data_IF_861066194568
#
_entry.id   IF_861066194568
#
_cell.length_a   1.000
_cell.length_b   1.000
_cell.length_c   1.000
_cell.angle_alpha   90.00
_cell.angle_beta   90.00
_cell.angle_gamma   90.00
#
_symmetry.space_group_name_H-M   'P 1'
#
loop_
_entity.id
_entity.type
_entity.pdbx_description
1 polymer ?
#
# COMPACT_ATOMS: atom_id res chain seq x y z
N UNK A 1 -9.53 14.78 -12.23
CA UNK A 1 -9.45 13.58 -10.96
C UNK A 1 -11.05 13.34 -10.88
N UNK A 2 -11.23 12.15 -11.01
CA UNK A 2 -13.00 11.62 -11.02
C UNK A 2 -13.32 11.38 -9.38
N UNK A 3 -14.05 11.47 -9.04
CA UNK A 3 -14.73 11.14 -7.67
C UNK A 3 -15.64 9.83 -8.15
N UNK A 4 -15.11 8.58 -7.66
CA UNK A 4 -15.37 7.81 -7.51
C UNK A 4 -16.24 6.61 -6.38
N UNK A 5 -17.58 5.92 -6.53
CA UNK A 5 -17.77 5.27 -5.42
C UNK A 5 -17.93 3.80 -5.60
N UNK A 6 -17.94 3.09 -6.66
CA UNK A 6 -18.20 1.77 -7.03
C UNK A 6 -17.13 1.21 -8.11
N UNK A 7 -16.75 -0.04 -7.44
CA UNK A 7 -15.75 -0.88 -8.06
C UNK A 7 -15.78 -0.66 -9.86
N UNK A 8 -17.12 -0.68 -10.19
CA UNK A 8 -17.03 -0.72 -11.74
C UNK A 8 -16.88 0.15 -12.44
N UNK A 9 -16.32 1.35 -11.67
CA UNK A 9 -15.48 2.34 -12.10
C UNK A 9 -14.55 2.28 -12.62
N UNK A 10 -13.71 1.60 -11.79
CA UNK A 10 -12.48 0.94 -11.76
C UNK A 10 -12.61 -0.48 -12.68
N UNK A 11 -13.24 -0.55 -13.73
CA UNK A 11 -13.81 -2.06 -14.15
C UNK A 11 -13.47 -3.35 -13.60
N UNK A 12 -13.74 -3.25 -12.14
CA UNK A 12 -13.32 -4.27 -11.33
C UNK A 12 -15.70 -4.69 -10.91
N UNK A 13 -15.57 -6.03 -11.13
CA UNK A 13 -16.53 -6.30 -11.41
C UNK A 13 -16.28 -7.93 -10.63
N UNK A 14 -17.35 -8.65 -10.65
CA UNK A 14 -17.69 -10.43 -9.75
C UNK A 14 -16.55 -11.36 -10.13
N UNK A 15 -16.00 -11.31 -11.54
CA UNK A 15 -15.01 -12.04 -12.49
C UNK A 15 -13.35 -11.49 -11.89
N UNK A 16 -13.52 -10.25 -11.34
CA UNK A 16 -12.40 -9.44 -11.02
C UNK A 16 -11.19 -10.12 -9.87
N UNK A 17 -9.90 -10.16 -9.62
CA UNK A 17 -9.02 -10.86 -9.17
C UNK A 17 -7.83 -9.75 -8.92
N UNK A 18 -7.72 -9.28 -7.52
CA UNK A 18 -6.97 -8.12 -7.55
C UNK A 18 -5.50 -8.56 -6.26
N UNK A 19 -4.52 -8.43 -7.01
CA UNK A 19 -2.87 -8.94 -6.20
C UNK A 19 -2.11 -7.44 -6.00
N UNK A 20 -1.95 -7.07 -5.05
CA UNK A 20 -1.52 -6.18 -3.91
C UNK A 20 0.26 -6.34 -4.30
N UNK A 21 0.99 -5.42 -4.71
CA UNK A 21 1.83 -5.82 -4.18
C UNK A 21 2.40 -4.24 -3.15
N UNK A 22 3.25 -4.60 -2.16
CA UNK A 22 3.34 -3.50 -1.14
C UNK A 22 4.96 -3.60 -0.80
N UNK A 23 6.31 -2.54 -0.42
CA UNK A 23 6.87 -2.73 -0.45
C UNK A 23 7.14 -3.08 1.10
N UNK A 24 6.45 -2.34 2.24
CA UNK A 24 6.52 -2.92 3.52
C UNK A 24 5.12 -2.81 4.30
N UNK A 25 5.08 -3.88 5.79
CA UNK A 25 3.47 -3.63 6.56
C UNK A 25 3.84 -2.64 6.91
N UNK A 26 2.32 -2.00 6.74
CA UNK A 26 1.15 -0.69 6.90
C UNK A 26 1.33 -0.02 5.35
N UNK A 27 2.06 -0.40 4.28
CA UNK A 27 1.78 0.13 3.38
C UNK A 27 0.37 0.43 2.73
N UNK A 28 -0.18 -0.58 2.67
CA UNK A 28 -1.61 -1.00 2.36
C UNK A 28 -2.77 -0.65 3.53
N UNK A 29 -2.16 -0.16 4.81
CA UNK A 29 -2.86 0.91 6.24
C UNK A 29 -3.42 2.16 4.97
N UNK A 30 -2.15 2.51 4.72
CA UNK A 30 -1.83 4.23 4.74
C UNK A 30 -2.60 4.27 3.30
N UNK A 31 -2.46 3.37 2.54
CA UNK A 31 -2.76 3.84 0.92
C UNK A 31 -4.00 3.26 0.60
N UNK A 32 -4.50 2.22 0.77
CA UNK A 32 -5.47 1.95 -0.17
C UNK A 32 -5.96 0.56 0.60
N UNK A 33 -6.46 0.93 2.14
CA UNK A 33 -6.97 -0.06 3.12
C UNK A 33 -8.29 -0.20 2.92
N UNK A 34 -8.96 0.79 2.60
CA UNK A 34 -10.64 1.26 2.55
C UNK A 34 -10.87 0.50 1.19
N UNK A 35 -9.95 1.08 -0.14
CA UNK A 35 -10.26 -0.05 -1.05
C UNK A 35 -9.91 -1.24 -0.96
N UNK A 36 -9.34 -2.14 -0.07
CA UNK A 36 -9.43 -3.39 0.21
C UNK A 36 -10.35 -3.87 0.60
N UNK A 37 -11.11 -3.13 1.98
CA UNK A 37 -11.95 -3.64 2.62
C UNK A 37 -13.00 -3.54 1.50
N UNK A 38 -13.52 -2.57 0.64
CA UNK A 38 -14.46 -2.60 -0.31
C UNK A 38 -14.34 -3.73 -1.24
N UNK A 39 -13.48 -4.42 -1.56
CA UNK A 39 -13.15 -4.97 -2.22
C UNK A 39 -13.60 -6.92 -1.25
N UNK A 40 -13.12 -6.94 -0.35
CA UNK A 40 -13.69 -8.00 0.29
C UNK A 40 -14.66 -8.25 0.92
N UNK A 41 -15.54 -6.91 1.10
CA UNK A 41 -16.76 -6.87 1.19
C UNK A 41 -17.80 -7.18 0.16
N UNK A 42 -17.27 -7.33 -0.77
CA UNK A 42 -18.05 -7.36 -2.07
C UNK A 42 -17.63 -8.63 -2.95
N UNK A 43 -16.77 -9.60 -1.75
CA UNK A 43 -16.34 -10.72 -2.30
C UNK A 43 -15.45 -11.02 -3.38
N UNK A 44 -14.61 -9.98 -3.73
CA UNK A 44 -14.11 -9.89 -4.68
C UNK A 44 -12.44 -10.23 -4.42
N UNK A 45 -11.65 -11.72 -4.59
CA UNK A 45 -10.26 -12.00 -4.27
C UNK A 45 -8.93 -11.05 -4.37
N UNK A 46 -9.07 -10.71 -3.24
CA UNK A 46 -7.71 -10.22 -3.01
C UNK A 46 -6.26 -10.82 -2.18
N UNK A 47 -5.28 -10.96 -3.20
CA UNK A 47 -3.96 -11.25 -2.59
C UNK A 47 -3.21 -10.02 -2.34
N UNK A 48 -2.43 -10.26 -0.67
CA UNK A 48 -1.68 -9.61 -0.77
C UNK A 48 -0.56 -9.51 -0.49
N UNK A 49 1.26 -9.39 -1.37
CA UNK A 49 1.57 -9.93 -1.29
C UNK A 49 2.96 -8.23 -0.56
N UNK A 50 3.68 -8.73 0.31
CA UNK A 50 4.54 -7.49 1.40
C UNK A 50 6.24 -8.16 0.81
N UNK A 51 7.31 -7.42 0.45
CA UNK A 51 8.12 -7.86 0.00
C UNK A 51 9.32 -7.86 1.06
N UNK A 52 9.19 -6.72 2.42
CA UNK A 52 9.96 -7.00 3.69
C UNK A 52 9.09 -6.67 4.89
N UNK A 53 9.83 -7.11 5.81
CA UNK A 53 9.29 -7.05 7.24
C UNK A 53 9.45 -5.47 7.96
N UNK A 54 10.13 -3.95 6.93
CA UNK A 54 10.40 -3.19 7.38
C UNK A 54 11.18 -3.08 8.66
N UNK A 55 12.16 -4.01 8.95
CA UNK A 55 12.92 -4.24 9.72
C UNK A 55 13.77 -2.91 9.95
N UNK A 56 13.81 -1.96 8.90
CA UNK A 56 15.04 -0.56 9.66
C UNK A 56 13.87 0.51 9.57
N UNK A 57 13.06 0.34 10.17
CA UNK A 57 12.07 1.47 10.23
C UNK A 57 12.69 2.48 11.76
N UNK A 58 12.98 3.38 11.15
CA UNK A 58 13.62 4.01 11.93
C UNK A 58 12.75 4.90 13.55
N UNK A 59 11.44 4.83 12.52
CA UNK A 59 10.31 5.77 13.32
C UNK A 59 9.44 4.31 13.92
N UNK A 60 9.91 3.62 15.39
CA UNK A 60 9.25 3.37 16.19
C UNK A 60 8.29 3.61 17.49
N UNK A 61 7.06 2.99 17.27
CA UNK A 61 6.69 3.14 18.72
C UNK A 61 6.27 2.09 19.15
N UNK A 62 5.91 1.98 20.58
CA UNK A 62 5.23 0.85 21.26
C UNK A 62 6.04 -0.44 21.29
N UNK A 63 7.27 -0.90 20.87
CA UNK A 63 8.03 -1.85 20.83
C UNK A 63 8.66 -2.02 22.29
N UNK A 64 8.35 -3.18 22.60
CA UNK A 64 9.05 -3.38 24.32
C UNK A 64 10.69 -3.78 23.84
N UNK A 65 11.20 -3.40 24.88
CA UNK A 65 12.78 -4.36 25.68
C UNK A 65 13.19 -5.51 24.71
N UNK A 66 13.59 -5.82 23.62
CA UNK A 66 13.71 -7.01 22.92
C UNK A 66 13.23 -7.94 22.51
N UNK A 67 12.28 -7.14 21.82
CA UNK A 67 11.51 -7.40 20.89
C UNK A 67 11.85 -7.49 19.30
N UNK A 68 11.70 -8.02 18.46
CA UNK A 68 11.86 -8.11 17.16
C UNK A 68 10.89 -7.24 16.80
N UNK A 69 11.49 -6.05 15.53
CA UNK A 69 10.95 -5.30 15.09
C UNK A 69 9.81 -6.30 13.65
N UNK A 70 10.59 -6.93 13.04
CA UNK A 70 10.23 -7.99 11.67
C UNK A 70 9.45 -8.59 12.11
N UNK A 71 9.33 -9.54 13.34
CA UNK A 71 8.37 -10.44 14.06
C UNK A 71 6.97 -9.10 14.55
N UNK A 72 7.25 -8.68 14.95
CA UNK A 72 6.37 -7.52 15.33
C UNK A 72 5.60 -6.45 14.34
N UNK A 73 5.99 -6.71 13.37
CA UNK A 73 5.20 -5.75 11.66
C UNK A 73 4.84 -6.88 11.14
N UNK A 74 5.37 -8.12 11.04
CA UNK A 74 4.32 -9.42 10.83
C UNK A 74 2.58 -9.19 11.45
N UNK A 75 2.90 -9.53 12.77
CA UNK A 75 2.11 -9.83 13.51
C UNK A 75 0.95 -8.51 13.18
N UNK A 76 1.49 -7.42 13.32
CA UNK A 76 0.65 -6.20 12.81
C UNK A 76 0.09 -6.25 11.44
N UNK A 77 0.54 -6.83 10.20
CA UNK A 77 0.16 -6.61 9.17
C UNK A 77 -1.25 -7.82 8.98
N UNK A 78 -0.61 -9.05 10.12
CA UNK A 78 -1.70 -10.42 9.93
C UNK A 78 -3.01 -9.35 10.83
N UNK A 79 -3.37 -8.87 11.45
CA UNK A 79 -4.04 -8.42 12.00
C UNK A 79 -4.97 -7.46 11.22
N UNK A 80 -4.35 -6.78 10.76
CA UNK A 80 -4.48 -5.66 9.57
C UNK A 80 -5.12 -6.48 8.21
N UNK A 81 -4.74 -7.62 7.96
CA UNK A 81 -5.43 -8.48 7.04
C UNK A 81 -6.44 -9.07 7.45
N UNK A 82 -6.49 -9.35 8.87
CA UNK A 82 -8.29 -9.88 9.52
C UNK A 82 -9.06 -9.09 9.33
N UNK A 83 -9.17 -7.60 9.81
CA UNK A 83 -9.84 -6.33 9.56
C UNK A 83 -10.34 -6.11 8.26
N UNK A 84 -8.93 -5.78 7.16
CA UNK A 84 -9.70 -6.35 6.04
C UNK A 84 -10.42 -6.96 5.35
N UNK A 85 -10.68 -8.07 5.91
CA UNK A 85 -10.71 -9.66 5.65
C UNK A 85 -10.45 -9.79 4.05
N UNK A 86 -8.49 -9.80 4.30
CA UNK A 86 -7.90 -10.68 3.53
C UNK A 86 -7.39 -11.83 4.08
N UNK A 87 -7.69 -12.67 3.18
CA UNK A 87 -7.20 -14.43 3.68
C UNK A 87 -6.07 -14.94 2.73
N UNK A 88 -5.76 -14.22 2.19
CA UNK A 88 -4.37 -14.26 1.25
C UNK A 88 -3.67 -13.77 1.15
N UNK A 89 -2.23 -13.58 1.93
CA UNK A 89 -1.72 -12.79 2.09
C UNK A 89 0.16 -13.94 2.41
N UNK A 90 1.16 -13.03 1.81
CA UNK A 90 2.53 -13.33 2.15
C UNK A 90 3.62 -12.06 2.61
N UNK A 91 3.78 -12.53 3.60
CA UNK A 91 5.02 -11.15 3.92
C UNK A 91 6.22 -11.70 3.93
N UNK A 92 7.28 -11.51 2.80
CA UNK A 92 8.12 -12.53 2.13
C UNK A 92 9.36 -11.59 3.31
N UNK A 93 11.14 -12.00 2.96
CA UNK A 93 12.01 -11.64 4.07
C UNK A 93 12.66 -11.20 3.01
N UNK A 94 13.00 -10.28 1.82
CA UNK A 94 13.66 -9.65 1.71
C UNK A 94 13.59 -8.20 2.61
N UNK A 95 15.23 -7.87 2.68
CA UNK A 95 16.00 -7.16 3.52
C UNK A 95 15.58 -5.30 3.29
N UNK A 96 14.66 -4.86 4.31
CA UNK A 96 14.19 -3.42 3.94
C UNK A 96 15.19 -2.65 3.50
N UNK A 97 15.06 -1.37 2.69
CA UNK A 97 16.06 -1.16 1.84
C UNK A 97 16.58 -1.48 0.96
N UNK A 98 16.65 -2.81 0.65
CA UNK A 98 17.19 -3.74 -0.24
C UNK A 98 16.39 -4.07 -1.63
N UNK A 99 15.42 -3.79 -1.60
CA UNK A 99 14.47 -4.32 -3.26
C UNK A 99 15.26 -4.44 -4.66
N UNK A 100 15.86 -2.47 -4.52
CA UNK A 100 16.30 -3.03 -5.73
C UNK A 100 17.91 -3.19 -6.05
N UNK A 101 18.86 -3.61 -5.17
CA UNK A 101 19.85 -4.71 -5.03
C UNK A 101 19.33 -6.03 -5.14
N UNK A 102 17.79 -6.54 -5.42
CA UNK A 102 17.14 -8.09 -5.31
C UNK A 102 16.53 -7.49 -6.71
N UNK A 103 16.53 -6.69 -7.57
CA UNK A 103 15.76 -6.60 -8.86
C UNK A 103 15.21 -8.05 -9.42
N UNK A 104 15.87 -8.83 -10.06
CA UNK A 104 16.05 -10.10 -10.26
C UNK A 104 14.96 -11.16 -9.88
N UNK A 105 15.70 -11.47 -8.21
CA UNK A 105 14.52 -11.92 -7.74
C UNK A 105 12.84 -11.39 -7.16
N UNK A 106 12.94 -10.08 -7.04
CA UNK A 106 11.87 -9.72 -7.34
C UNK A 106 10.73 -9.40 -8.36
N UNK A 107 11.33 -9.65 -9.35
CA UNK A 107 10.67 -9.56 -10.84
C UNK A 107 10.55 -11.35 -10.94
N UNK A 108 11.17 -12.44 -10.56
CA UNK A 108 10.64 -13.57 -10.25
C UNK A 108 9.74 -13.84 -9.23
N UNK A 109 9.68 -13.11 -8.12
CA UNK A 109 8.46 -13.45 -7.43
C UNK A 109 7.44 -12.78 -8.14
N UNK A 110 6.76 -11.39 -8.34
CA UNK A 110 5.72 -10.37 -9.14
C UNK A 110 5.35 -12.08 -10.04
N UNK A 111 6.33 -12.09 -10.96
CA UNK A 111 5.88 -12.87 -12.39
C UNK A 111 5.52 -14.31 -11.52
N UNK A 112 5.81 -14.76 -10.80
CA UNK A 112 5.25 -16.10 -9.77
C UNK A 112 4.12 -15.91 -9.63
N UNK A 113 3.84 -14.55 -9.02
CA UNK A 113 2.38 -14.78 -8.27
C UNK A 113 1.52 -14.14 -9.15
N UNK A 114 1.84 -13.61 -10.27
CA UNK A 114 0.84 -13.19 -11.36
C UNK A 114 0.57 -14.84 -11.97
N UNK A 115 1.29 -15.43 -12.00
CA UNK A 115 0.88 -16.75 -12.55
C UNK A 115 0.32 -17.77 -11.82
N UNK A 116 0.33 -17.76 -10.24
CA UNK A 116 -0.21 -18.50 -9.94
C UNK A 116 -1.61 -17.86 -9.34
N UNK A 117 -1.67 -16.69 -8.99
CA UNK A 117 -3.12 -16.42 -8.65
C UNK A 117 -4.09 -15.18 -9.79
N UNK A 118 -3.27 -15.22 -11.22
CA UNK A 118 -3.76 -15.27 -12.58
C UNK A 118 -4.96 -13.55 -11.99
N UNK A 119 -4.43 -12.47 -11.94
CA UNK A 119 -4.74 -11.14 -11.11
C UNK A 119 -5.94 -10.36 -12.64
N UNK A 120 -6.75 -9.82 -12.84
CA UNK A 120 -7.41 -9.18 -13.42
C UNK A 120 -6.83 -7.31 -13.29
N UNK A 121 -6.82 -7.36 -12.27
CA UNK A 121 -5.94 -6.11 -11.45
C UNK A 121 -4.43 -6.58 -10.55
N UNK A 122 -3.58 -5.68 -10.96
CA UNK A 122 -2.34 -5.08 -10.15
C UNK A 122 -2.13 -4.00 -9.50
N UNK A 123 -2.18 -3.86 -8.27
CA UNK A 123 -1.77 -2.78 -7.35
C UNK A 123 -0.42 -2.65 -7.07
N UNK A 124 0.25 -1.22 -7.00
CA UNK A 124 1.11 -1.05 -6.34
C UNK A 124 1.27 0.82 -6.23
N UNK A 125 2.62 1.26 -5.87
CA UNK A 125 3.27 1.82 -5.60
C UNK A 125 3.24 3.14 -6.60
N UNK A 126 2.86 4.53 -6.83
CA UNK A 126 3.48 5.33 -7.99
C UNK A 126 4.31 4.96 -8.24
N UNK A 127 5.35 5.32 -9.85
CA UNK A 127 6.70 5.03 -9.88
C UNK A 127 7.34 6.14 -9.35
N UNK A 128 7.34 7.08 -8.32
CA UNK A 128 8.03 8.26 -7.16
C UNK A 128 7.89 7.24 -5.79
N UNK A 129 7.29 6.20 -5.82
CA UNK A 129 7.65 6.06 -4.92
C UNK A 129 6.81 6.65 -3.18
N UNK A 130 5.69 7.62 -3.76
CA UNK A 130 4.73 8.88 -3.26
C UNK A 130 5.96 10.13 -2.38
N UNK A 131 6.94 9.28 -1.48
CA UNK A 131 7.60 10.30 -1.01
C UNK A 131 9.34 9.98 -1.03
N UNK A 132 9.37 9.24 -2.32
CA UNK A 132 10.65 9.01 -2.99
C UNK A 132 11.27 7.92 -1.99
N UNK A 133 10.52 6.98 -0.85
CA UNK A 133 11.11 5.87 -0.60
C UNK A 133 12.02 4.94 -1.47
N UNK A 134 13.22 4.53 -1.61
CA UNK A 134 13.93 3.42 -2.59
C UNK A 134 13.41 2.14 -2.81
N UNK A 135 12.80 1.75 -1.75
CA UNK A 135 12.03 0.62 -1.92
C UNK A 135 10.44 0.46 -2.67
N UNK A 136 9.76 1.61 -2.28
CA UNK A 136 8.49 2.16 -3.10
C UNK A 136 9.03 2.60 -4.62
N UNK A 137 10.08 3.04 -4.87
CA UNK A 137 10.59 3.64 -6.19
C UNK A 137 10.70 1.60 -7.10
N UNK A 138 11.41 0.89 -6.40
CA UNK A 138 12.18 0.09 -7.10
C UNK A 138 10.91 -1.09 -7.21
N UNK A 139 10.14 -1.14 -6.16
CA UNK A 139 8.81 -2.14 -6.02
C UNK A 139 7.94 -1.67 -7.51
N UNK A 140 7.91 -0.42 -7.72
CA UNK A 140 6.88 0.13 -8.40
C UNK A 140 7.69 -0.08 -9.93
N UNK A 141 8.63 0.21 -10.12
CA UNK A 141 9.53 -0.10 -11.13
C UNK A 141 8.90 -1.59 -11.79
N UNK A 142 9.70 -2.13 -10.98
CA UNK A 142 9.33 -3.75 -11.15
C UNK A 142 8.65 -4.41 -11.41
N UNK A 143 7.42 -3.80 -10.65
CA UNK A 143 5.64 -4.19 -11.10
C UNK A 143 5.49 -3.54 -12.60
N UNK A 144 5.93 -2.17 -12.76
CA UNK A 144 5.51 -1.46 -13.92
C UNK A 144 6.41 -2.63 -15.31
N UNK A 145 7.87 -3.51 -15.21
CA UNK A 145 8.41 -3.64 -15.40
C UNK A 145 7.34 -5.15 -16.35
N UNK A 146 7.49 -6.06 -15.13
CA UNK A 146 6.34 -7.44 -15.38
C UNK A 146 5.21 -7.28 -15.72
N UNK A 147 4.53 -6.42 -15.16
CA UNK A 147 2.51 -6.41 -15.66
C UNK A 147 2.23 -5.93 -16.46
N UNK A 148 1.53 -6.56 -17.73
CA UNK A 148 1.47 -6.26 -19.09
C UNK A 148 -0.47 -6.78 -18.96
N UNK A 149 -0.41 -5.90 -20.73
CA UNK A 149 -2.09 -6.24 -20.73
C UNK A 149 -2.04 -7.81 -21.09
N UNK A 150 -3.24 -8.71 -20.77
CA UNK A 150 -4.55 -7.42 -20.38
C UNK A 150 -4.71 -7.47 -18.90
N UNK A 151 -3.80 -7.34 -17.89
CA UNK A 151 -3.71 -6.93 -16.44
C UNK A 151 -3.80 -5.96 -16.05
N UNK A 152 -4.56 -5.12 -15.86
CA UNK A 152 -4.83 -3.73 -15.54
C UNK A 152 -3.66 -3.32 -14.14
N UNK A 153 -2.87 -2.33 -14.59
CA UNK A 153 -1.86 -1.86 -13.23
C UNK A 153 -2.68 -0.71 -13.04
N UNK A 154 -3.01 -0.62 -11.71
CA UNK A 154 -3.81 0.68 -11.26
C UNK A 154 -2.50 1.04 -10.13
N UNK A 155 -1.94 2.15 -10.22
CA UNK A 155 -1.39 3.00 -9.15
C UNK A 155 -2.28 3.78 -7.51
N UNK A 156 -1.32 3.10 -6.66
CA UNK A 156 -1.65 3.90 -5.54
C UNK A 156 -0.80 5.37 -5.33
N UNK A 157 -1.71 6.92 -5.07
CA UNK A 157 -1.33 7.90 -4.96
C UNK A 157 -1.54 8.70 -4.60
N UNK A 158 -1.26 9.75 -4.33
CA UNK A 158 -1.52 10.81 -3.28
C UNK A 158 -2.07 12.11 -3.85
N UNK A 159 -3.06 13.22 -3.92
CA UNK A 159 -3.24 14.29 -4.26
C UNK A 159 -2.00 15.59 -4.02
N UNK A 160 -1.98 16.33 -5.37
CA UNK A 160 -0.74 17.45 -5.15
C UNK A 160 -1.28 18.38 -3.98
N UNK A 161 -0.44 18.62 -3.24
CA UNK A 161 -0.83 19.48 -2.18
C UNK A 161 -0.10 20.63 -2.38
N UNK A 162 -0.85 21.53 -1.45
CA UNK A 162 -0.11 23.62 -1.52
C UNK A 162 1.01 23.63 -1.37
N UNK A 163 1.57 22.64 -0.63
CA UNK A 163 2.81 22.22 0.22
C UNK A 163 3.95 21.07 -0.76
N UNK A 164 4.93 21.31 -1.02
CA UNK A 164 6.04 20.53 -0.97
C UNK A 164 5.77 19.08 -0.76
N UNK A 165 5.86 18.07 -1.34
CA UNK A 165 5.68 16.61 -0.79
C UNK A 165 7.03 16.22 0.00
N UNK A 166 7.27 15.81 1.57
CA UNK A 166 8.04 15.55 2.07
C UNK A 166 8.78 14.47 1.35
N UNK A 167 10.08 14.16 1.12
CA UNK A 167 10.66 13.63 0.55
C UNK A 167 11.84 12.62 1.52
N UNK A 168 11.58 11.53 1.56
CA UNK A 168 12.73 10.45 2.73
C UNK A 168 13.54 10.74 2.69
N UNK A 169 14.10 10.52 3.84
CA UNK A 169 15.90 11.26 4.54
C UNK A 169 16.32 10.09 3.18
N UNK A 170 15.90 8.95 3.19
CA UNK A 170 16.48 7.62 2.09
C UNK A 170 16.29 7.75 0.66
N UNK A 171 15.50 9.13 0.23
CA UNK A 171 15.62 9.18 -0.88
C UNK A 171 17.03 9.94 -2.02
N UNK A 172 17.17 9.01 -2.84
CA UNK A 172 18.12 9.38 -3.49
C UNK A 172 17.57 11.00 -4.78
N UNK A 173 16.38 11.22 -4.38
CA UNK A 173 15.65 12.36 -5.51
C UNK A 173 15.54 13.18 -4.40
N UNK A 174 15.87 14.55 -5.26
CA UNK A 174 15.57 15.97 -4.61
C UNK A 174 14.70 16.30 -4.62
N UNK A 175 13.94 15.80 -5.65
CA UNK A 175 12.18 16.09 -6.08
C UNK A 175 11.75 14.98 -6.47
N UNK A 176 10.05 14.71 -6.13
CA UNK A 176 9.40 13.75 -6.01
C UNK A 176 8.47 14.61 -7.21
N UNK A 177 7.92 13.94 -8.32
CA UNK A 177 7.57 13.75 -9.40
C UNK A 177 6.09 13.39 -8.83
N UNK A 178 4.94 13.67 -8.54
CA UNK A 178 3.94 12.58 -8.17
C UNK A 178 3.02 12.07 -9.75
N UNK A 179 2.41 11.42 -9.95
CA UNK A 179 1.40 11.38 -10.79
C UNK A 179 0.09 11.82 -10.28
N UNK A 180 -0.49 12.58 -11.44
CA UNK A 180 -1.71 13.07 -10.84
C UNK A 180 -2.94 12.12 -10.95
N UNK A 181 -3.71 11.77 -9.94
CA UNK A 181 -4.36 11.23 -9.77
C UNK A 181 -6.05 10.99 -10.45
N UNK A 182 -6.04 10.09 -11.31
CA UNK A 182 -7.21 9.93 -11.99
C UNK A 182 -8.44 9.77 -11.06
N UNK A 183 -8.66 9.63 -10.23
CA UNK A 183 -9.46 8.67 -9.38
C UNK A 183 -9.22 9.21 -8.06
N UNK A 184 -10.13 9.77 -7.40
CA UNK A 184 -10.53 9.88 -6.00
C UNK A 184 -11.62 8.53 -5.72
N UNK A 185 -11.91 7.80 -4.90
CA UNK A 185 -12.37 7.05 -3.95
C UNK A 185 -13.09 7.72 -2.67
N UNK A 186 -14.23 7.42 -2.80
CA UNK A 186 -14.83 8.04 -1.34
C UNK A 186 -14.96 7.13 -0.67
N UNK A 187 -14.26 6.57 0.62
CA UNK A 187 -14.72 5.79 1.37
C UNK A 187 -15.92 6.29 2.24
N UNK A 188 -16.68 5.08 2.20
CA UNK A 188 -17.88 5.10 3.17
C UNK A 188 -17.46 4.99 4.36
N UNK A 189 -18.13 5.06 5.41
CA UNK A 189 -18.22 5.02 7.05
C UNK A 189 -17.48 3.56 7.32
N UNK A 190 -17.93 2.65 6.91
CA UNK A 190 -17.29 1.31 7.26
C UNK A 190 -15.79 0.95 6.50
N UNK A 191 -15.60 1.40 5.46
CA UNK A 191 -14.60 1.29 4.85
C UNK A 191 -13.31 2.45 5.76
N UNK A 192 -14.02 3.05 5.99
CA UNK A 192 -12.98 4.55 6.95
C UNK A 192 -13.13 3.55 8.14
N UNK A 193 -14.24 3.18 9.21
CA UNK A 193 -13.48 2.82 10.25
C UNK A 193 -12.37 1.47 9.70
N UNK A 194 -12.90 0.40 8.99
CA UNK A 194 -11.71 -0.48 8.39
C UNK A 194 -10.10 0.13 8.68
N UNK A 195 -9.78 1.35 7.44
CA UNK A 195 -8.92 1.91 7.51
C UNK A 195 -8.25 2.05 9.20
N UNK A 196 -9.31 3.20 9.64
CA UNK A 196 -9.03 3.21 10.89
C UNK A 196 -8.53 2.44 11.94
N UNK A 197 -9.08 1.14 11.78
CA UNK A 197 -8.62 0.33 11.78
C UNK A 197 -7.24 -0.73 12.34
N UNK A 198 -6.88 -0.82 10.79
CA UNK A 198 -5.78 -1.29 10.09
C UNK A 198 -4.55 -0.29 10.64
N UNK A 199 -4.44 1.12 10.23
CA UNK A 199 -3.63 1.78 10.84
C UNK A 199 -3.11 1.78 12.32
N UNK A 200 -4.36 1.20 12.92
CA UNK A 200 -4.40 1.04 14.44
C UNK A 200 -3.76 -0.11 14.67
N UNK A 201 -3.42 -1.04 13.85
CA UNK A 201 -2.85 -3.02 14.24
C UNK A 201 -1.41 -2.62 14.12
N UNK A 202 -1.20 -1.55 13.15
CA UNK A 202 0.56 -1.65 13.07
C UNK A 202 0.66 -0.37 14.26
N UNK A 203 0.53 -0.53 14.93
CA UNK A 203 1.48 -0.23 16.07
C UNK A 203 3.01 0.34 16.61
N UNK A 204 3.35 -0.53 16.09
CA UNK A 204 4.91 -0.10 16.00
C UNK A 204 5.30 1.28 14.86
N UNK A 205 4.46 1.91 14.26
CA UNK A 205 4.35 2.40 13.37
C UNK A 205 3.43 4.26 12.87
N UNK A 206 2.41 4.01 13.99
CA UNK A 206 1.31 4.47 14.15
C UNK A 206 1.14 4.86 15.40
N UNK A 207 1.52 4.15 16.68
CA UNK A 207 0.85 4.25 18.22
C UNK A 207 -0.30 3.96 17.86
N UNK A 208 -1.00 4.38 18.92
CA UNK A 208 -2.64 4.53 19.16
C UNK A 208 -3.36 5.17 18.06
N UNK A 209 -2.94 6.01 16.78
CA UNK A 209 -3.57 6.49 16.13
C UNK A 209 -4.56 7.19 16.09
N UNK A 210 -4.63 8.00 16.41
CA UNK A 210 -5.77 8.78 17.18
C UNK A 210 -5.66 10.42 16.83
N UNK A 211 -6.36 11.78 16.98
CA UNK A 211 -6.44 12.88 16.43
C UNK A 211 -5.29 13.57 17.13
N UNK A 212 -4.47 13.01 18.22
CA UNK A 212 -3.22 13.28 18.92
C UNK A 212 -1.78 12.71 18.35
N UNK A 213 -1.90 11.71 17.16
CA UNK A 213 -0.88 11.22 16.88
C UNK A 213 0.00 12.62 15.68
N UNK A 214 1.15 11.72 16.01
CA UNK A 214 1.82 12.90 15.14
C UNK A 214 1.73 12.69 13.26
N UNK A 215 1.17 11.53 13.14
CA UNK A 215 1.19 11.40 11.20
C UNK A 215 -0.77 11.70 11.21
N UNK A 216 -1.55 12.19 12.19
CA UNK A 216 -2.82 12.47 11.79
C UNK A 216 -2.98 13.78 11.08
N UNK A 217 -2.17 14.64 11.21
CA UNK A 217 -1.92 16.08 10.22
C UNK A 217 -1.45 15.38 9.02
N UNK A 218 -0.46 14.58 8.67
CA UNK A 218 -0.56 13.83 7.56
C UNK A 218 -1.93 13.69 6.63
N UNK A 219 -2.21 12.44 7.46
CA UNK A 219 -4.06 12.23 6.66
C UNK A 219 -4.97 13.39 6.26
N UNK A 220 -4.74 14.12 7.45
CA UNK A 220 -6.07 14.99 7.48
C UNK A 220 -5.46 15.70 6.20
N UNK A 221 -4.27 16.95 5.88
CA UNK A 221 -3.74 17.00 4.65
C UNK A 221 -4.29 16.25 3.55
N UNK A 222 -3.77 15.14 3.52
CA UNK A 222 -4.35 14.40 2.26
C UNK A 222 -5.39 13.91 1.79
N UNK A 223 -6.55 14.26 2.95
CA UNK A 223 -7.85 13.55 2.95
C UNK A 223 -7.54 11.92 3.01
N UNK A 224 -6.71 11.19 2.92
CA UNK A 224 -6.21 9.99 2.93
C UNK A 224 -7.43 9.20 4.24
N UNK A 225 -7.60 9.46 4.97
CA UNK A 225 -8.42 8.73 5.98
C UNK A 225 -10.10 8.39 5.66
N UNK A 226 -10.84 9.08 4.67
CA UNK A 226 -11.92 9.48 4.09
C UNK A 226 -12.26 8.89 2.43
N UNK A 227 -10.62 9.08 1.73
CA UNK A 227 -10.40 8.98 0.13
C UNK A 227 -9.23 8.11 0.02
N UNK A 228 -9.28 7.25 -1.31
CA UNK A 228 -7.84 7.02 -1.39
C UNK A 228 -7.74 7.18 -3.46
N UNK A 229 -6.60 7.36 -3.33
CA UNK A 229 -6.46 8.03 -4.64
C UNK A 229 -5.63 6.96 -5.71
N UNK A 230 -6.16 6.49 -7.15
CA UNK A 230 -5.95 5.86 -7.70
C UNK A 230 -5.16 6.45 -9.50
N UNK A 231 -4.31 6.10 -10.16
CA UNK A 231 -4.48 6.06 -11.78
C UNK A 231 -4.03 5.03 -11.98
N UNK A 232 -4.28 5.05 -13.71
CA UNK A 232 -4.20 3.57 -14.32
C UNK A 232 -2.86 4.04 -14.85
N UNK A 233 -1.66 2.96 -15.16
CA UNK A 233 -0.38 3.25 -16.12
C UNK A 233 0.04 3.05 -17.44
#
# INVERSE_FOLDING_TARGET
MQTISTLSQLSINSDSRVLVFMPHPDDEAVFCSGFLKKLTSNNIPVKLITLTSGEKSTLVFSLEPGDDLAATRRIEQKNSCEILGITDYEILSIPDGGLKLKETEVKEIITRQINIFKPTHVISLEPDGIYGHPDHIGLSKFVSEVVTSPINLLYVTIPEFEKKRPVSKMSEKSVINPIIPEFCLELKNTETEAKIASLRAHRTQFGLFDTSSQNFGFFKATKLLNSEYFTYR
#
